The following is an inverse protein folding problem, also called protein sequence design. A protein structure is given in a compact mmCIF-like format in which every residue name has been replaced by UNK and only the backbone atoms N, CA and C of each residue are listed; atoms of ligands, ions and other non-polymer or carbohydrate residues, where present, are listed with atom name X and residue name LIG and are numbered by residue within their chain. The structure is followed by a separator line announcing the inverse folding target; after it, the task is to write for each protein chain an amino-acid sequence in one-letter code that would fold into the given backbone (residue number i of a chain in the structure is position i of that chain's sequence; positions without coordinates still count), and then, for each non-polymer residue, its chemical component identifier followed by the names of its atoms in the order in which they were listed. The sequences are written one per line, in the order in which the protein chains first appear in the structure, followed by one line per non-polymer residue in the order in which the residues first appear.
data_IF_797001123638
#
_entry.id   IF_797001123638
#
_cell.length_a   1.000
_cell.length_b   1.000
_cell.length_c   1.000
_cell.angle_alpha   90.00
_cell.angle_beta   90.00
_cell.angle_gamma   90.00
#
_symmetry.space_group_name_H-M   'P 1'
#
loop_
_entity.id
_entity.type
_entity.pdbx_description
1 polymer ?
#
# COMPACT_ATOMS: atom_id res chain seq x y z
N UNK A 1 5.22 8.51 14.66
CA UNK A 1 3.75 8.78 14.45
C UNK A 1 3.80 8.42 12.58
N UNK A 2 2.51 7.31 12.78
CA UNK A 2 2.40 6.54 11.59
C UNK A 2 2.11 7.48 10.13
N UNK A 3 2.95 7.52 9.32
CA UNK A 3 2.15 8.43 7.88
C UNK A 3 2.39 6.94 7.16
N UNK A 4 0.40 6.75 6.67
CA UNK A 4 0.12 6.00 5.17
C UNK A 4 0.19 6.42 3.88
N UNK A 5 0.41 6.45 3.00
CA UNK A 5 0.35 6.94 1.64
C UNK A 5 0.02 5.83 0.86
N UNK A 6 -1.30 5.87 0.02
CA UNK A 6 -1.91 4.67 -0.50
C UNK A 6 -1.88 5.65 -1.76
N UNK A 7 -1.48 5.18 -2.56
CA UNK A 7 -0.54 5.27 -4.07
C UNK A 7 -2.05 4.47 -4.63
N UNK A 8 -2.83 4.60 -5.69
CA UNK A 8 -3.79 4.34 -5.82
C UNK A 8 -3.75 4.71 -7.80
N UNK A 9 -4.58 3.66 -8.84
CA UNK A 9 -5.28 4.16 -9.93
C UNK A 9 -6.36 4.99 -9.55
N UNK A 10 -6.63 6.44 -10.42
CA UNK A 10 -7.64 7.02 -10.15
C UNK A 10 -9.54 6.14 -10.08
N UNK A 11 -8.51 5.74 -10.69
CA UNK A 11 -10.45 4.72 -10.89
C UNK A 11 -10.57 3.95 -8.99
N UNK A 12 -9.66 3.72 -8.39
CA UNK A 12 -9.75 2.55 -7.54
C UNK A 12 -10.33 3.47 -6.11
N UNK A 13 -10.50 4.33 -5.63
CA UNK A 13 -11.01 5.35 -4.68
C UNK A 13 -11.65 6.28 -5.38
N UNK A 14 -12.60 5.99 -6.49
CA UNK A 14 -13.38 7.40 -6.80
C UNK A 14 -13.96 8.00 -5.46
N UNK A 15 -14.88 7.04 -4.74
CA UNK A 15 -15.40 7.49 -3.47
C UNK A 15 -14.74 8.39 -2.52
N UNK A 16 -15.29 9.61 -1.87
CA UNK A 16 -14.55 10.15 -0.51
C UNK A 16 -15.34 8.94 0.45
N UNK A 17 -16.44 8.24 0.65
CA UNK A 17 -16.77 7.36 1.70
C UNK A 17 -15.93 6.22 1.74
N UNK A 18 -15.16 5.47 0.21
CA UNK A 18 -14.40 4.36 0.56
C UNK A 18 -13.31 4.48 1.34
N UNK A 19 -12.90 6.15 1.36
CA UNK A 19 -11.26 6.75 1.99
C UNK A 19 -12.00 6.80 3.18
N UNK A 20 -12.42 7.31 3.69
CA UNK A 20 -13.27 7.58 5.03
C UNK A 20 -12.80 6.53 5.55
N UNK A 21 -14.13 5.47 4.97
CA UNK A 21 -13.88 4.01 5.78
C UNK A 21 -12.63 3.33 5.93
N UNK A 22 -12.35 3.27 5.08
CA UNK A 22 -10.17 2.94 4.81
C UNK A 22 -9.67 3.29 6.16
N UNK A 23 -9.72 5.03 5.92
CA UNK A 23 -9.02 5.97 6.92
C UNK A 23 -9.20 5.27 8.34
N UNK A 24 -10.66 4.73 8.22
CA UNK A 24 -11.04 4.77 9.52
C UNK A 24 -10.74 3.21 10.44
N UNK A 25 -10.83 2.30 9.52
CA UNK A 25 -10.09 0.64 9.71
C UNK A 25 -8.60 1.32 9.92
N UNK A 26 -7.96 1.53 9.08
CA UNK A 26 -6.76 1.97 9.35
C UNK A 26 -6.40 2.60 11.20
N UNK A 27 -6.91 3.10 11.75
CA UNK A 27 -6.78 4.19 12.52
C UNK A 27 -7.27 3.54 13.42
N UNK A 28 -7.97 2.70 13.37
CA UNK A 28 -8.27 1.51 14.95
C UNK A 28 -7.45 0.60 14.63
N UNK A 29 -6.73 -0.14 13.98
CA UNK A 29 -5.44 -0.85 14.54
C UNK A 29 -4.53 -0.05 14.91
N UNK A 30 -4.35 1.13 14.95
CA UNK A 30 -3.43 2.11 15.88
C UNK A 30 -4.07 2.26 17.20
N UNK A 31 -5.10 2.52 17.84
CA UNK A 31 -6.38 2.78 18.19
C UNK A 31 -6.10 1.12 19.10
N UNK A 32 -6.13 -0.02 18.66
CA UNK A 32 -6.06 -0.87 19.35
C UNK A 32 -5.06 -1.20 20.39
N UNK A 33 -3.13 -0.68 19.51
CA UNK A 33 -2.44 -0.78 20.04
C UNK A 33 -1.80 0.21 21.28
N UNK A 34 -2.82 1.31 21.92
CA UNK A 34 -2.68 1.86 22.71
C UNK A 34 -2.13 3.66 21.82
N UNK A 35 -2.35 4.05 20.85
CA UNK A 35 -2.02 5.00 19.94
C UNK A 35 -3.17 5.57 20.10
N UNK A 36 -2.97 7.54 20.36
CA UNK A 36 -4.33 8.46 19.89
C UNK A 36 -4.42 8.22 18.84
N UNK A 37 -5.72 8.01 18.70
CA UNK A 37 -6.12 8.30 16.76
C UNK A 37 -5.70 9.39 15.81
N UNK A 38 -5.03 10.84 16.63
CA UNK A 38 -4.42 11.77 15.70
C UNK A 38 -3.49 11.78 15.33
N UNK A 39 -2.60 10.82 15.71
CA UNK A 39 -1.21 10.34 15.71
C UNK A 39 -1.34 10.00 13.98
N UNK A 40 -2.60 9.01 13.93
CA UNK A 40 -2.53 8.71 12.36
C UNK A 40 -3.13 8.96 11.33
N UNK A 41 -1.99 9.55 10.75
CA UNK A 41 -1.75 9.96 8.95
C UNK A 41 -2.36 8.75 7.93
N UNK A 42 -3.52 9.24 7.12
CA UNK A 42 -3.36 8.38 5.98
C UNK A 42 -3.75 9.70 4.56
N UNK A 43 -3.05 9.48 3.44
CA UNK A 43 -3.16 10.07 1.91
C UNK A 43 -3.35 9.13 1.70
N UNK A 44 -4.00 9.91 0.49
CA UNK A 44 -4.63 9.22 -1.03
C UNK A 44 -4.43 9.61 -2.32
N UNK A 45 -3.20 8.95 -2.60
CA UNK A 45 -2.16 9.76 -3.61
C UNK A 45 -3.08 8.81 -5.20
N UNK A 46 -3.92 9.44 -6.08
CA UNK A 46 -3.85 9.06 -7.18
C UNK A 46 -2.63 9.25 -7.96
N UNK A 47 -2.39 8.58 -8.62
CA UNK A 47 -1.34 8.44 -9.46
C UNK A 47 -2.13 8.03 -11.05
N UNK A 48 -1.61 8.59 -12.10
CA UNK A 48 -1.65 8.66 -13.31
C UNK A 48 -1.48 7.50 -13.99
N UNK A 49 -1.95 6.22 -14.63
CA UNK A 49 -0.69 5.17 -15.77
C UNK A 49 0.23 5.83 -16.03
N UNK A 50 0.25 6.77 -16.59
CA UNK A 50 1.96 7.44 -17.58
C UNK A 50 2.83 7.92 -16.10
N UNK A 51 2.60 7.74 -15.37
CA UNK A 51 3.37 8.07 -13.95
C UNK A 51 3.67 7.23 -13.33
N UNK A 52 3.49 5.59 -13.61
CA UNK A 52 3.48 4.53 -12.79
C UNK A 52 3.92 3.58 -13.44
N UNK A 53 5.18 3.18 -13.67
CA UNK A 53 6.31 1.95 -14.33
C UNK A 53 6.79 0.87 -14.03
N UNK A 54 6.35 -0.56 -14.19
CA UNK A 54 6.65 -1.54 -13.57
C UNK A 54 7.78 -2.10 -14.58
N UNK A 55 8.73 -2.84 -14.34
CA UNK A 55 9.62 -3.13 -15.43
C UNK A 55 9.83 -2.56 -16.39
N UNK A 56 10.17 -0.88 -16.84
CA UNK A 56 9.54 -0.21 -17.48
C UNK A 56 8.53 0.36 -18.56
N UNK A 57 7.71 -0.11 -18.17
CA UNK A 57 5.79 -0.69 -18.67
C UNK A 57 5.24 0.02 -17.96
N UNK A 58 4.32 1.33 -18.41
CA UNK A 58 3.38 2.21 -17.95
C UNK A 58 2.15 1.30 -17.58
N UNK A 59 1.66 1.33 -16.69
CA UNK A 59 0.35 0.94 -15.79
C UNK A 59 -0.57 1.67 -16.29
N UNK A 60 -2.25 1.18 -17.08
CA UNK A 60 -2.39 0.24 -16.60
C UNK A 60 -1.25 -0.43 -17.59
N UNK A 61 -0.53 -1.98 -17.80
CA UNK A 61 0.14 -2.58 -19.16
C UNK A 61 -1.46 -2.88 -19.96
N UNK A 62 -1.48 -2.32 -21.20
CA UNK A 62 -2.07 -2.58 -21.73
C UNK A 62 -1.91 -4.26 -21.96
N UNK A 63 -2.74 -5.47 -21.86
CA UNK A 63 -2.32 -6.29 -21.89
C UNK A 63 -1.08 -7.01 -21.35
N UNK A 64 -1.16 -7.45 -19.49
CA UNK A 64 -0.58 -8.41 -19.16
C UNK A 64 -1.29 -9.62 -19.50
N UNK A 65 -1.35 -10.61 -20.75
CA UNK A 65 -1.45 -11.52 -20.48
C UNK A 65 -1.62 -12.48 -19.71
N UNK A 66 -2.35 -12.14 -18.54
CA UNK A 66 -2.85 -13.72 -18.36
C UNK A 66 -3.50 -14.41 -18.87
N UNK A 67 -3.21 -15.49 -19.27
CA UNK A 67 -3.03 -16.64 -20.23
C UNK A 67 -4.26 -17.41 -19.15
N UNK A 68 -5.58 -17.06 -19.39
CA UNK A 68 -6.39 -18.48 -18.41
C UNK A 68 -7.20 -19.02 -19.88
N UNK A 69 -7.36 -19.86 -19.57
CA UNK A 69 -7.56 -21.47 -20.83
C UNK A 69 -8.53 -21.16 -21.83
N UNK A 70 -9.46 -20.09 -21.17
CA UNK A 70 -10.64 -20.17 -21.76
C UNK A 70 -11.00 -18.60 -22.60
N UNK A 71 -10.80 -18.31 -23.48
CA UNK A 71 -10.29 -16.95 -24.04
C UNK A 71 -11.69 -15.95 -24.22
N UNK A 72 -11.69 -15.16 -23.35
CA UNK A 72 -12.24 -13.59 -24.06
C UNK A 72 -11.29 -12.57 -23.19
N UNK A 73 -10.91 -12.28 -24.77
CA UNK A 73 -9.81 -10.75 -24.58
C UNK A 73 -10.62 -9.75 -24.23
N UNK A 74 -10.90 -9.29 -22.94
CA UNK A 74 -11.10 -7.96 -22.26
C UNK A 74 -10.52 -7.06 -21.97
N UNK A 75 -9.97 -6.33 -22.91
CA UNK A 75 -9.14 -5.27 -22.09
C UNK A 75 -9.31 -4.36 -21.44
N UNK A 76 -9.68 -4.77 -20.37
CA UNK A 76 -9.84 -4.21 -18.76
C UNK A 76 -8.79 -3.72 -17.96
N UNK A 77 -8.62 -2.47 -18.21
CA UNK A 77 -7.67 -1.98 -17.12
C UNK A 77 -7.39 -2.09 -15.73
N UNK A 78 -6.04 -3.02 -15.61
CA UNK A 78 -6.07 -4.00 -14.03
C UNK A 78 -6.08 -2.49 -13.26
N UNK A 79 -6.67 -2.51 -12.28
CA UNK A 79 -6.38 -0.93 -10.58
C UNK A 79 -5.42 -1.73 -9.77
N UNK A 80 -4.29 -0.58 -9.87
CA UNK A 80 -3.44 -0.86 -8.83
C UNK A 80 -3.39 0.07 -7.56
N UNK A 81 -2.95 -0.84 -6.52
CA UNK A 81 -2.62 -0.02 -5.08
C UNK A 81 -1.73 -0.22 -4.36
N UNK A 82 -1.14 0.40 -4.14
CA UNK A 82 0.67 0.09 -3.55
C UNK A 82 0.79 1.15 -1.75
N UNK A 83 1.21 0.72 -1.06
CA UNK A 83 1.24 1.14 0.25
C UNK A 83 2.17 1.75 0.98
N UNK A 84 2.47 2.73 1.09
CA UNK A 84 3.65 2.98 2.29
C UNK A 84 3.33 3.51 3.24
N UNK A 85 4.28 2.87 4.15
CA UNK A 85 3.77 3.28 5.61
C UNK A 85 5.42 3.63 6.12
N UNK A 86 4.85 4.92 6.42
CA UNK A 86 6.22 5.66 7.27
C UNK A 86 6.01 5.97 8.89
N UNK A 87 7.02 5.25 9.65
CA UNK A 87 6.69 5.01 10.85
C UNK A 87 8.72 6.22 11.33
N UNK A 88 7.53 7.41 11.84
CA UNK A 88 9.02 7.68 12.58
C UNK A 88 9.20 7.23 13.93
N UNK A 89 10.57 6.51 13.78
CA UNK A 89 10.85 5.52 14.47
C UNK A 89 10.83 5.68 15.93
N UNK A 90 9.57 5.04 16.50
CA UNK A 90 9.70 5.15 18.07
C UNK A 90 9.86 4.12 18.17
N UNK A 91 11.01 3.87 19.19
CA UNK A 91 11.45 2.65 19.67
C UNK A 91 10.57 2.33 20.81
N UNK A 92 9.33 1.08 20.05
CA UNK A 92 8.74 0.47 20.97
C UNK A 92 9.57 -0.39 22.08
N UNK A 93 9.79 0.57 23.16
CA UNK A 93 9.68 -0.72 24.04
C UNK A 93 9.05 -1.38 24.75
N UNK A 94 8.96 -2.38 23.58
CA UNK A 94 8.03 -3.57 24.11
C UNK A 94 9.15 -4.56 25.42
N UNK A 95 8.62 -4.42 26.64
CA UNK A 95 9.24 -4.65 27.48
C UNK A 95 9.54 -6.39 26.85
N UNK A 96 10.27 -6.66 26.08
CA UNK A 96 10.60 -8.39 26.14
C UNK A 96 11.90 -8.29 27.04
N UNK A 97 11.98 -8.69 27.93
CA UNK A 97 13.38 -9.77 28.36
C UNK A 97 13.83 -9.94 26.99
N UNK A 98 14.94 -9.53 26.46
CA UNK A 98 16.21 -10.22 25.49
C UNK A 98 15.62 -10.00 23.84
N UNK A 99 15.33 -8.99 22.97
CA UNK A 99 15.50 -9.44 21.92
C UNK A 99 16.45 -8.09 21.09
N UNK A 100 17.63 -8.39 20.78
CA UNK A 100 18.32 -7.37 20.41
C UNK A 100 17.92 -7.35 18.72
N UNK A 101 16.95 -5.85 18.14
CA UNK A 101 16.46 -5.75 17.02
C UNK A 101 18.12 -5.26 16.38
N UNK A 102 18.59 -6.19 15.46
CA UNK A 102 19.66 -5.83 14.49
C UNK A 102 18.85 -4.89 13.12
N UNK A 103 19.31 -3.74 12.70
CA UNK A 103 18.92 -3.10 11.81
C UNK A 103 19.59 -3.70 10.46
N UNK A 104 18.33 -4.35 9.75
CA UNK A 104 18.58 -4.83 8.46
C UNK A 104 17.15 -4.00 7.89
N UNK A 105 17.59 -2.98 6.92
CA UNK A 105 16.66 -2.46 5.92
C UNK A 105 16.04 -3.98 5.17
N UNK A 106 14.98 -4.47 5.31
CA UNK A 106 14.38 -5.48 4.38
C UNK A 106 13.47 -4.75 3.41
N UNK A 107 14.53 -4.54 1.93
CA UNK A 107 14.30 -3.83 1.10
C UNK A 107 13.97 -5.22 0.32
N UNK A 108 12.74 -6.52 0.37
CA UNK A 108 12.21 -7.28 -0.41
C UNK A 108 12.07 -6.96 -2.03
N UNK A 109 13.08 -7.29 -2.39
CA UNK A 109 13.14 -8.30 -3.92
C UNK A 109 13.06 -9.69 -3.50
N UNK A 110 11.54 -9.41 -4.16
CA UNK A 110 11.63 -11.19 -4.29
C UNK A 110 11.41 -11.59 -6.06
N UNK A 111 12.65 -11.73 -6.22
CA UNK A 111 13.04 -12.44 -8.07
C UNK A 111 12.71 -14.01 -7.47
N UNK A 112 11.82 -14.30 -8.17
CA UNK A 112 11.61 -15.72 -8.41
C UNK A 112 11.95 -16.50 -9.92
N UNK A 113 13.07 -17.60 -9.79
CA UNK A 113 13.55 -17.68 -11.30
C UNK A 113 12.45 -18.80 -11.77
#
# INVERSE_FOLDING_TARGET
MPLWIIYHSPSTFASPQTKQALAASITAIYLAAGLPAFYVNVLFQPVEPTSFYVGGVARPAMGVEDADADGEKESRERPFVRITIQHLARQLYVSVPNFVFSWCTLRLYAVVC
#
